data_IF_665446101199
#
_entry.id   IF_665446101199
#
_cell.length_a   1.000
_cell.length_b   1.000
_cell.length_c   1.000
_cell.angle_alpha   90.00
_cell.angle_beta   90.00
_cell.angle_gamma   90.00
#
_symmetry.space_group_name_H-M   'P 1'
#
loop_
_entity.id
_entity.type
_entity.pdbx_description
1 polymer ?
#
# COMPACT_ATOMS: atom_id res chain seq x y z
N UNK A 1 20.47 15.68 -8.52
CA UNK A 1 19.38 14.89 -7.99
C UNK A 1 18.43 14.10 -8.28
N UNK A 2 18.30 13.04 -8.49
CA UNK A 2 17.19 12.06 -8.80
C UNK A 2 16.93 11.12 -7.95
N UNK A 3 15.24 11.09 -7.55
CA UNK A 3 15.23 9.86 -6.14
C UNK A 3 14.06 9.40 -7.19
N UNK A 4 14.08 7.33 -6.65
CA UNK A 4 12.93 6.76 -6.97
C UNK A 4 11.84 6.96 -5.62
N UNK A 5 10.92 6.66 -5.83
CA UNK A 5 10.06 6.39 -4.16
C UNK A 5 8.81 5.68 -4.99
N UNK A 6 9.12 4.32 -4.28
CA UNK A 6 8.20 3.11 -5.03
C UNK A 6 7.10 2.74 -3.45
N UNK A 7 6.04 2.60 -3.53
CA UNK A 7 5.05 1.96 -1.97
C UNK A 7 4.23 1.09 -2.56
N UNK A 8 3.63 0.37 -1.43
CA UNK A 8 2.24 -0.44 -1.96
C UNK A 8 2.63 -1.94 -2.71
N UNK A 9 3.95 -2.51 -2.86
CA UNK A 9 4.06 -3.61 -3.60
C UNK A 9 3.25 -4.33 -3.24
N UNK A 10 2.74 -5.04 -2.02
CA UNK A 10 2.11 -5.67 -1.94
C UNK A 10 2.16 -7.55 -2.39
N UNK A 11 3.45 -7.87 -2.19
CA UNK A 11 3.39 -8.72 -2.82
C UNK A 11 3.37 -9.19 -4.36
N UNK A 12 3.34 -8.45 -5.09
CA UNK A 12 2.81 -7.94 -6.72
C UNK A 12 3.99 -8.46 -7.10
N UNK A 13 5.28 -9.16 -7.17
CA UNK A 13 6.83 -9.93 -7.64
C UNK A 13 6.40 -8.74 -9.45
N UNK A 14 5.86 -9.39 -10.24
CA UNK A 14 5.68 -8.84 -11.82
C UNK A 14 5.62 -7.38 -11.52
N UNK A 15 5.08 -6.63 -10.94
CA UNK A 15 4.75 -5.19 -10.98
C UNK A 15 5.92 -4.75 -10.27
N UNK A 16 6.52 -5.23 -9.28
CA UNK A 16 7.92 -4.91 -8.81
C UNK A 16 8.70 -4.94 -9.51
N UNK A 17 9.18 -6.14 -10.55
CA UNK A 17 10.40 -6.31 -11.39
C UNK A 17 10.36 -5.17 -12.68
N UNK A 18 9.07 -4.90 -13.31
CA UNK A 18 8.62 -4.00 -14.45
C UNK A 18 9.09 -2.68 -13.19
N UNK A 19 8.90 -2.23 -12.76
CA UNK A 19 9.69 -1.18 -11.95
C UNK A 19 10.81 -0.66 -11.75
N UNK A 20 11.70 -2.59 -11.09
CA UNK A 20 13.04 -2.17 -11.01
C UNK A 20 13.51 -1.80 -12.12
N UNK A 21 13.08 -2.65 -13.13
CA UNK A 21 13.71 -2.52 -14.52
C UNK A 21 13.95 -1.50 -14.90
N UNK A 22 12.62 -0.40 -14.90
CA UNK A 22 12.47 1.11 -15.01
C UNK A 22 13.61 1.91 -14.18
N UNK A 23 14.01 1.55 -12.59
CA UNK A 23 15.04 2.42 -12.06
C UNK A 23 15.98 2.05 -12.64
N UNK A 24 16.32 0.87 -12.56
CA UNK A 24 17.67 0.43 -13.05
C UNK A 24 18.23 1.43 -14.49
N UNK A 25 16.80 1.34 -15.33
CA UNK A 25 17.43 2.39 -16.47
C UNK A 25 17.37 3.51 -16.26
N UNK A 26 16.54 4.05 -15.52
CA UNK A 26 16.57 5.76 -14.85
C UNK A 26 18.04 5.87 -14.43
N UNK A 27 18.40 4.95 -13.54
CA UNK A 27 19.69 4.68 -12.63
C UNK A 27 19.28 6.09 -11.62
N UNK A 28 18.48 6.36 -10.85
CA UNK A 28 18.23 7.66 -9.48
C UNK A 28 20.10 7.58 -8.78
N UNK A 29 19.58 8.60 -7.94
CA UNK A 29 21.13 8.36 -7.27
C UNK A 29 20.42 8.06 -5.87
N UNK A 30 19.06 7.97 -5.49
CA UNK A 30 18.41 7.16 -4.34
C UNK A 30 17.26 6.50 -4.80
N UNK A 31 17.03 5.33 -3.91
CA UNK A 31 15.76 4.36 -3.93
C UNK A 31 15.02 3.99 -2.64
N UNK A 32 13.72 4.71 -2.72
CA UNK A 32 12.94 4.29 -1.62
C UNK A 32 11.54 3.26 -1.71
N UNK A 33 11.83 2.69 -1.08
CA UNK A 33 10.43 1.89 -0.47
C UNK A 33 9.39 2.10 0.25
N UNK A 34 8.49 2.76 0.23
CA UNK A 34 7.88 3.57 1.29
C UNK A 34 6.43 2.62 2.07
N UNK A 35 7.58 1.63 2.51
CA UNK A 35 6.13 0.75 3.36
C UNK A 35 4.88 0.38 2.36
N UNK A 36 4.22 -1.17 3.13
CA UNK A 36 3.68 -2.20 2.05
C UNK A 36 4.05 -2.39 0.82
N UNK A 37 5.83 -3.23 1.06
CA UNK A 37 6.37 -4.19 -0.04
C UNK A 37 5.86 -6.18 0.45
N UNK A 38 4.86 -6.43 1.88
CA UNK A 38 4.62 -7.62 1.92
C UNK A 38 3.34 -7.52 2.00
N UNK A 39 2.21 -8.45 2.26
CA UNK A 39 0.94 -8.99 2.24
C UNK A 39 0.36 -8.62 1.10
N UNK A 40 -1.43 -8.79 0.89
CA UNK A 40 -2.28 -9.11 -0.18
C UNK A 40 -1.76 -9.52 -1.52
N UNK A 41 -0.54 -9.86 -1.95
CA UNK A 41 -0.26 -10.37 -3.18
C UNK A 41 0.39 -11.65 -2.48
N UNK A 42 0.07 -12.54 -3.93
CA UNK A 42 0.72 -13.80 -3.77
C UNK A 42 2.44 -14.04 -3.96
N UNK A 43 3.16 -13.60 -4.25
CA UNK A 43 4.85 -13.57 -4.07
C UNK A 43 5.38 -12.51 -2.80
N UNK A 44 4.59 -12.73 -1.42
CA UNK A 44 5.27 -11.97 -0.81
C UNK A 44 6.62 -12.02 0.19
N UNK A 45 7.09 -13.28 0.02
CA UNK A 45 8.62 -14.06 0.02
C UNK A 45 9.36 -13.22 -0.88
N UNK A 46 9.03 -13.76 -2.23
CA UNK A 46 10.05 -13.34 -3.65
C UNK A 46 10.25 -11.69 -3.40
N UNK A 47 9.10 -11.02 -2.99
CA UNK A 47 8.99 -9.50 -3.07
C UNK A 47 10.33 -9.38 -1.76
N UNK A 48 9.60 -9.78 -0.56
CA UNK A 48 10.86 -9.51 0.50
C UNK A 48 12.17 -9.17 0.47
N UNK A 49 12.73 -10.85 -0.28
CA UNK A 49 13.67 -11.51 -0.77
C UNK A 49 14.88 -10.22 -1.54
N UNK A 50 13.32 -9.47 -2.50
CA UNK A 50 13.96 -8.87 -3.80
C UNK A 50 14.55 -7.18 -2.93
N UNK A 51 13.12 -6.74 -2.58
CA UNK A 51 13.63 -5.53 -1.55
C UNK A 51 15.11 -5.67 -0.59
N UNK A 52 14.82 -6.71 0.17
CA UNK A 52 16.09 -6.73 1.21
C UNK A 52 17.30 -6.61 0.57
N UNK A 53 17.62 -7.22 -1.15
CA UNK A 53 19.19 -7.06 -1.59
C UNK A 53 19.02 -6.73 -2.41
N UNK A 54 18.17 -5.44 -2.54
CA UNK A 54 18.11 -4.06 -3.71
C UNK A 54 18.87 -3.17 -3.61
N UNK A 55 19.91 -2.99 -2.12
CA UNK A 55 20.40 -1.85 -1.34
C UNK A 55 19.17 -0.49 -1.47
N UNK A 56 18.24 -0.59 -1.66
CA UNK A 56 17.17 0.42 -1.45
C UNK A 56 16.79 1.06 -0.15
N UNK A 57 16.64 2.07 -0.09
CA UNK A 57 16.26 2.21 1.46
C UNK A 57 14.68 1.89 1.70
N UNK A 58 14.26 0.87 2.83
CA UNK A 58 13.04 0.30 3.16
C UNK A 58 12.46 1.32 4.16
N UNK A 59 11.21 1.55 4.17
CA UNK A 59 10.45 2.05 5.22
C UNK A 59 9.24 0.88 5.92
N UNK A 60 8.98 0.84 6.75
CA UNK A 60 7.94 0.25 7.32
C UNK A 60 6.50 1.17 6.94
N UNK A 61 5.37 -0.12 6.28
CA UNK A 61 3.96 0.33 6.01
C UNK A 61 2.75 -0.13 7.13
N UNK A 62 1.75 0.14 7.34
CA UNK A 62 0.89 -1.00 8.16
C UNK A 62 0.81 -2.33 7.58
N UNK A 63 0.84 -2.79 6.97
CA UNK A 63 0.88 -3.97 6.28
C UNK A 63 2.13 -4.95 6.83
N UNK A 64 3.35 -4.63 6.82
CA UNK A 64 4.73 -4.91 7.98
C UNK A 64 4.22 -5.04 9.38
N UNK A 65 3.32 -3.94 9.94
CA UNK A 65 3.08 -3.90 10.90
C UNK A 65 2.05 -5.17 11.05
N UNK A 66 1.22 -5.57 10.81
CA UNK A 66 0.42 -6.72 10.26
C UNK A 66 0.62 -7.79 10.58
N UNK A 67 1.87 -7.96 9.67
CA UNK A 67 2.74 -9.17 9.44
C UNK A 67 3.14 -9.56 11.08
N UNK A 68 4.36 -8.37 11.34
CA UNK A 68 4.92 -8.69 12.59
C UNK A 68 3.91 -9.30 13.88
N UNK A 69 2.58 -8.58 13.99
CA UNK A 69 1.77 -8.95 14.28
C UNK A 69 1.20 -10.72 14.77
N UNK A 70 1.35 -10.93 13.18
CA UNK A 70 0.64 -12.08 13.11
C UNK A 70 1.90 -13.17 13.24
N UNK A 71 3.12 -12.37 13.16
CA UNK A 71 4.17 -13.52 13.58
C UNK A 71 4.23 -14.30 14.91
N UNK A 72 3.84 -13.57 16.17
CA UNK A 72 3.59 -13.68 17.25
C UNK A 72 2.98 -14.41 17.84
N UNK A 73 3.21 -15.18 18.61
CA UNK A 73 3.00 -16.21 19.13
C UNK A 73 1.57 -16.25 20.14
N UNK A 74 1.39 -15.16 20.64
CA UNK A 74 0.11 -14.66 21.50
C UNK A 74 -0.69 -14.20 20.53
N UNK A 75 -0.78 -14.54 19.08
CA UNK A 75 -1.93 -14.15 18.41
C UNK A 75 -3.47 -14.03 19.27
N UNK A 76 -4.26 -13.21 18.58
CA UNK A 76 -5.92 -13.49 19.13
C UNK A 76 -6.31 -14.45 18.12
N UNK A 77 -6.96 -15.68 19.34
CA UNK A 77 -6.98 -16.53 18.22
C UNK A 77 -8.93 -16.51 18.34
N UNK A 78 -9.70 -15.53 18.09
CA UNK A 78 -11.22 -15.13 17.87
C UNK A 78 -11.11 -15.61 16.62
N UNK A 79 -12.38 -16.16 15.96
CA UNK A 79 -12.46 -16.45 14.72
C UNK A 79 -12.69 -15.28 13.86
N UNK A 80 -13.53 -14.01 14.17
CA UNK A 80 -13.33 -13.07 13.71
C UNK A 80 -12.57 -12.16 13.28
N UNK A 81 -11.56 -12.04 13.77
CA UNK A 81 -10.03 -11.28 13.79
C UNK A 81 -9.46 -12.17 13.06
N UNK A 82 -9.61 -13.70 13.05
CA UNK A 82 -9.31 -15.34 12.10
C UNK A 82 -8.68 -14.82 10.46
N UNK A 83 -10.15 -14.63 10.57
CA UNK A 83 -10.01 -14.13 8.86
C UNK A 83 -9.90 -13.04 8.70
N UNK A 84 -9.82 -11.49 8.74
CA UNK A 84 -9.25 -10.44 8.78
C UNK A 84 -8.14 -10.50 8.38
N UNK A 85 -7.51 -11.31 9.53
CA UNK A 85 -6.43 -11.48 9.66
C UNK A 85 -5.49 -12.60 8.81
N UNK A 86 -6.32 -13.19 8.32
CA UNK A 86 -5.76 -14.36 7.32
C UNK A 86 -4.27 -14.26 6.22
N UNK A 87 -4.41 -12.79 5.31
CA UNK A 87 -3.86 -12.64 4.33
C UNK A 87 -2.20 -12.37 5.26
N UNK A 88 -2.44 -11.94 6.18
CA UNK A 88 -1.75 -11.20 6.86
C UNK A 88 -0.58 -12.28 7.48
N UNK A 89 -1.45 -13.10 8.09
CA UNK A 89 -0.97 -14.09 8.72
C UNK A 89 -0.02 -15.29 7.97
N UNK A 90 -0.85 -15.71 6.29
CA UNK A 90 -0.55 -16.58 5.50
C UNK A 90 1.46 -15.66 5.07
N UNK A 91 1.20 -14.42 4.89
CA UNK A 91 2.33 -13.72 4.86
C UNK A 91 2.94 -13.89 5.89
N UNK A 92 3.05 -13.95 6.82
CA UNK A 92 4.16 -14.07 8.40
C UNK A 92 4.50 -15.43 8.51
N UNK A 93 3.98 -16.23 8.14
CA UNK A 93 4.29 -17.66 7.53
C UNK A 93 5.52 -17.67 6.94
N UNK A 94 5.15 -17.36 5.63
CA UNK A 94 6.27 -17.27 4.67
C UNK A 94 7.53 -16.63 4.75
N UNK A 95 6.99 -15.51 5.61
CA UNK A 95 8.31 -14.54 6.04
C UNK A 95 8.93 -14.37 7.38
N UNK A 96 8.73 -15.03 7.90
CA UNK A 96 8.80 -15.16 9.01
C UNK A 96 10.30 -15.05 9.36
N UNK A 97 11.35 -15.53 8.86
CA UNK A 97 12.99 -15.23 9.00
C UNK A 97 13.15 -13.52 8.55
N UNK A 98 12.32 -13.04 8.38
CA UNK A 98 12.63 -11.46 7.47
C UNK A 98 12.08 -10.33 9.09
N UNK A 99 11.28 -11.16 10.08
CA UNK A 99 10.20 -10.41 10.76
C UNK A 99 11.07 -9.51 11.95
N UNK A 100 12.32 -10.12 12.30
CA UNK A 100 12.89 -8.74 12.91
C UNK A 100 13.77 -7.68 12.13
N UNK A 101 14.55 -7.82 11.10
CA UNK A 101 15.02 -6.82 10.18
C UNK A 101 13.75 -5.87 9.88
N UNK A 102 13.14 -6.33 9.39
CA UNK A 102 11.26 -5.55 9.05
C UNK A 102 11.11 -4.91 10.27
N UNK A 103 11.05 -5.26 11.47
CA UNK A 103 10.46 -4.12 12.88
C UNK A 103 11.34 -3.81 13.27
N UNK A 104 13.06 -3.35 12.27
CA UNK A 104 13.78 -2.30 13.03
C UNK A 104 13.62 -1.10 11.32
N UNK A 105 12.91 -1.42 10.79
CA UNK A 105 12.44 -0.35 9.61
C UNK A 105 11.92 0.72 10.28
N UNK A 106 12.03 1.95 9.56
CA UNK A 106 11.24 3.20 10.09
C UNK A 106 10.46 3.34 9.01
N UNK A 107 9.45 4.44 10.66
CA UNK A 107 8.03 4.56 9.15
C UNK A 107 7.68 5.40 8.10
N UNK A 108 9.02 6.45 8.51
CA UNK A 108 9.81 7.70 8.01
C UNK A 108 11.04 8.02 7.88
N UNK A 109 11.40 8.68 7.10
CA UNK A 109 12.80 9.06 7.07
C UNK A 109 13.26 10.62 5.98
N UNK A 110 14.05 11.20 6.56
CA UNK A 110 14.11 13.22 6.05
C UNK A 110 15.70 12.91 5.68
N UNK A 111 15.72 13.60 4.46
CA UNK A 111 17.03 14.10 3.59
C UNK A 111 16.91 15.56 3.24
N UNK A 112 17.93 16.28 4.24
CA UNK A 112 18.25 17.59 4.07
C UNK A 112 18.77 17.77 2.42
N UNK A 113 18.51 18.55 1.51
CA UNK A 113 18.89 18.30 0.12
C UNK A 113 19.78 20.00 -0.12
N UNK A 114 20.56 20.09 -0.48
CA UNK A 114 21.93 21.36 -0.35
C UNK A 114 21.22 22.51 -0.23
N UNK A 115 20.80 23.17 -0.44
CA UNK A 115 19.78 24.41 -0.45
C UNK A 115 18.95 24.41 1.36
N UNK A 116 19.03 23.08 1.58
CA UNK A 116 18.46 23.08 3.67
C UNK A 116 16.84 22.61 3.20
N UNK A 117 16.49 22.68 1.62
CA UNK A 117 14.93 22.14 1.64
C UNK A 117 14.74 20.46 1.99
N UNK A 118 14.31 20.02 2.93
CA UNK A 118 14.31 18.78 3.01
C UNK A 118 12.97 17.91 2.64
N UNK A 119 13.36 16.80 2.06
CA UNK A 119 12.25 15.80 1.30
C UNK A 119 12.58 14.80 3.07
N UNK A 120 10.94 14.51 3.35
CA UNK A 120 10.82 13.68 4.11
C UNK A 120 9.44 12.65 3.07
N UNK A 121 10.26 11.31 3.41
CA UNK A 121 8.84 9.84 2.59
C UNK A 121 8.82 9.01 3.66
N UNK A 122 7.87 9.04 3.67
CA UNK A 122 6.85 8.18 5.02
C UNK A 122 5.82 7.21 3.97
N UNK A 123 5.31 5.69 5.21
CA UNK A 123 4.25 5.51 4.13
C UNK A 123 2.61 6.17 4.19
N UNK A 124 2.41 6.39 5.25
CA UNK A 124 0.89 7.63 5.62
C UNK A 124 1.72 8.38 5.63
N UNK A 125 1.86 8.87 7.11
CA UNK A 125 2.61 10.25 7.83
C UNK A 125 3.79 10.36 8.05
N UNK A 126 4.38 11.29 8.46
CA UNK A 126 5.86 11.05 9.50
C UNK A 126 5.50 10.44 10.92
N UNK A 127 4.49 10.39 11.18
CA UNK A 127 4.15 9.94 12.81
C UNK A 127 3.34 8.93 12.66
N UNK A 128 2.73 8.53 11.72
CA UNK A 128 2.04 7.28 11.74
C UNK A 128 1.50 6.60 10.70
N UNK A 129 2.14 5.62 10.61
CA UNK A 129 1.90 5.16 9.11
C UNK A 129 0.44 3.94 8.59
N UNK A 130 -0.87 4.28 10.13
CA UNK A 130 -1.51 4.11 9.73
C UNK A 130 -2.68 5.32 9.42
N UNK A 131 -1.65 5.79 8.98
CA UNK A 131 -2.86 7.82 8.71
C UNK A 131 -2.66 8.10 7.60
N UNK A 132 -3.48 8.05 6.60
CA UNK A 132 -3.51 8.56 4.38
C UNK A 132 -3.71 9.90 4.49
N UNK A 133 -3.16 10.22 3.77
CA UNK A 133 -3.44 11.45 2.86
C UNK A 133 -4.33 11.04 1.74
N UNK A 134 -5.59 11.37 1.26
CA UNK A 134 -6.34 10.79 0.06
C UNK A 134 -6.86 12.66 -0.53
N UNK A 135 -7.17 12.17 -2.06
CA UNK A 135 -7.35 12.88 -2.98
C UNK A 135 -8.45 13.99 -1.97
N UNK A 136 -9.13 13.85 -1.27
CA UNK A 136 -10.69 14.46 -0.67
C UNK A 136 -9.80 14.73 0.50
N UNK A 137 -8.67 14.84 0.87
CA UNK A 137 -8.10 15.44 2.48
C UNK A 137 -8.35 16.55 2.57
N UNK A 138 -8.85 17.41 3.65
CA UNK A 138 -9.01 18.77 3.22
C UNK A 138 -7.13 19.41 3.73
N UNK A 139 -7.04 20.16 2.99
CA UNK A 139 -6.33 21.23 3.32
C UNK A 139 -5.97 21.84 4.97
N UNK A 140 -6.72 21.60 5.86
CA UNK A 140 -6.43 21.73 7.21
C UNK A 140 -6.20 20.60 8.10
N UNK A 141 -6.42 19.83 7.41
CA UNK A 141 -6.50 18.25 7.92
C UNK A 141 -5.07 17.43 7.36
N UNK A 142 -4.43 18.28 5.94
CA UNK A 142 -2.86 17.54 5.78
C UNK A 142 -2.41 18.71 6.58
N UNK A 143 -2.22 19.91 6.92
CA UNK A 143 -1.35 20.54 7.64
C UNK A 143 -1.34 20.10 9.36
N UNK A 144 -2.13 19.52 9.61
CA UNK A 144 -2.36 19.03 11.18
C UNK A 144 -1.37 17.61 11.21
N UNK A 145 -1.55 17.00 9.91
CA UNK A 145 -0.78 15.78 9.60
C UNK A 145 0.30 15.68 9.41
N UNK A 146 0.64 16.67 8.44
CA UNK A 146 2.18 17.62 8.53
C UNK A 146 2.92 17.85 9.51
N UNK A 147 2.10 18.29 10.22
CA UNK A 147 2.87 19.03 11.82
C UNK A 147 3.37 20.02 11.54
N UNK A 148 4.21 21.01 12.58
CA UNK A 148 4.64 22.10 12.78
C UNK A 148 6.05 21.87 12.01
N UNK A 149 6.86 21.17 11.41
CA UNK A 149 8.16 21.53 11.11
C UNK A 149 8.27 20.25 9.87
N UNK A 150 7.10 21.65 8.65
CA UNK A 150 6.87 20.78 7.30
C UNK A 150 7.82 20.60 6.45
N UNK A 151 8.30 19.56 5.99
CA UNK A 151 9.21 19.39 4.99
C UNK A 151 9.14 20.38 3.62
N UNK A 152 9.58 20.46 2.91
CA UNK A 152 9.92 21.24 1.73
C UNK A 152 8.81 20.29 0.57
N UNK A 153 9.12 18.62 0.78
CA UNK A 153 8.69 18.06 -0.02
C UNK A 153 8.44 16.42 1.11
N UNK A 154 7.31 16.09 0.72
CA UNK A 154 6.53 15.00 1.54
C UNK A 154 6.28 13.61 0.92
N UNK A 155 6.36 12.62 0.77
CA UNK A 155 6.22 12.06 -0.20
C UNK A 155 5.59 10.78 0.81
N UNK A 156 4.16 9.94 -0.10
CA UNK A 156 3.75 8.71 0.92
C UNK A 156 3.23 7.86 -0.06
N UNK A 157 2.78 7.02 0.14
CA UNK A 157 1.68 6.12 -0.59
C UNK A 157 0.19 5.49 0.26
N UNK A 158 0.16 4.13 0.83
CA UNK A 158 -1.00 3.66 1.84
C UNK A 158 -2.35 4.08 1.04
N UNK A 159 -2.43 5.33 0.79
CA UNK A 159 -4.01 5.42 -0.05
C UNK A 159 -4.15 4.73 -1.51
N UNK A 160 -3.14 4.33 -2.08
CA UNK A 160 -2.81 3.86 -3.23
C UNK A 160 -2.89 5.15 -4.37
N UNK A 161 -3.64 5.99 -4.21
CA UNK A 161 -4.26 7.00 -5.11
C UNK A 161 -3.24 8.05 -4.86
N UNK A 162 -2.69 7.89 -6.48
CA UNK A 162 -1.76 9.01 -6.92
C UNK A 162 -2.21 10.47 -7.26
N UNK A 163 -1.96 11.40 -6.72
CA UNK A 163 -1.63 12.94 -6.37
C UNK A 163 -0.75 13.27 -6.35
N UNK A 164 -0.30 14.78 -6.93
CA UNK A 164 0.67 16.11 -6.46
C UNK A 164 -0.26 16.69 -6.04
N UNK A 165 -0.10 17.79 -4.65
CA UNK A 165 -0.80 19.10 -4.44
C UNK A 165 0.13 19.73 -3.21
N UNK A 166 0.23 21.42 -3.40
CA UNK A 166 0.39 22.20 -2.80
C UNK A 166 -0.24 22.31 -1.13
N UNK A 167 0.20 21.72 0.01
CA UNK A 167 -0.09 22.13 1.22
C UNK A 167 0.74 23.50 2.14
N UNK A 168 0.69 24.57 2.21
CA UNK A 168 1.46 25.59 2.26
C UNK A 168 2.62 25.41 1.61
N UNK A 169 3.75 25.29 2.76
CA UNK A 169 5.25 25.43 1.97
C UNK A 169 5.21 23.60 1.87
N UNK A 170 4.77 22.77 1.71
CA UNK A 170 4.99 21.55 1.64
C UNK A 170 4.64 21.11 0.10
N UNK A 171 4.87 20.51 -0.43
CA UNK A 171 4.77 19.68 -1.89
C UNK A 171 4.30 17.92 -1.55
N UNK A 172 3.19 17.98 -1.40
CA UNK A 172 2.36 16.72 -0.91
C UNK A 172 2.12 15.50 -1.91
N UNK A 173 2.92 14.73 -1.78
CA UNK A 173 2.80 13.51 -3.31
C UNK A 173 2.62 12.07 -2.53
N UNK A 174 1.49 11.96 -3.34
CA UNK A 174 1.40 10.12 -3.41
C UNK A 174 1.31 9.85 -4.52
N UNK A 175 2.31 8.48 -4.35
CA UNK A 175 3.21 7.82 -5.60
C UNK A 175 1.92 7.51 -6.25
N UNK A 176 1.00 6.51 -5.76
CA UNK A 176 0.29 5.74 -5.85
C UNK A 176 1.29 4.20 -5.29
N UNK A 177 0.35 3.43 -6.15
CA UNK A 177 0.84 1.86 -5.70
C UNK A 177 1.50 1.08 -6.42
N UNK A 178 2.76 0.49 -6.74
CA UNK A 178 3.53 -0.61 -7.17
C UNK A 178 2.05 -1.48 -7.93
N UNK A 179 2.09 -2.36 -6.45
CA UNK A 179 1.26 -4.05 -6.64
C UNK A 179 -0.54 -3.99 -6.76
N UNK A 180 -1.10 -2.59 -6.17
CA UNK A 180 -2.57 -2.50 -6.51
C UNK A 180 -2.95 -1.46 -6.22
N UNK A 181 -2.91 -0.61 -7.82
CA UNK A 181 -3.58 0.55 -7.71
C UNK A 181 -5.02 0.49 -7.33
N UNK A 182 -5.52 1.56 -6.66
CA UNK A 182 -6.83 2.19 -6.29
C UNK A 182 -7.78 3.16 -7.21
N UNK A 183 -7.26 3.63 -8.24
CA UNK A 183 -7.78 4.62 -9.44
C UNK A 183 -8.49 4.27 -10.69
N UNK A 184 -8.35 3.36 -10.40
CA UNK A 184 -9.23 2.36 -11.99
C UNK A 184 -8.16 2.24 -13.15
N UNK A 185 -6.63 2.49 -12.88
CA UNK A 185 -5.59 2.29 -14.03
C UNK A 185 -4.57 1.19 -13.51
N UNK A 186 -4.95 -0.12 -13.94
CA UNK A 186 -4.25 -1.61 -13.28
C UNK A 186 -2.62 -1.02 -13.79
N UNK A 187 -2.01 -0.49 -14.04
CA UNK A 187 -0.62 -0.03 -14.17
C UNK A 187 0.29 0.28 -13.17
N UNK A 188 0.86 -0.39 -13.09
CA UNK A 188 2.07 0.07 -11.39
C UNK A 188 2.42 1.66 -11.34
N UNK A 189 2.58 1.87 -10.44
CA UNK A 189 2.74 3.59 -10.33
C UNK A 189 3.70 3.31 -9.15
N UNK A 190 4.82 4.77 -9.59
CA UNK A 190 5.71 4.98 -8.76
C UNK A 190 6.36 6.56 -8.99
N UNK A 191 6.91 6.94 -7.95
CA UNK A 191 7.36 8.83 -8.27
C UNK A 191 8.50 8.85 -8.63
N UNK A 192 9.17 9.60 -9.27
CA UNK A 192 10.62 10.06 -10.05
C UNK A 192 10.47 11.20 -9.63
N UNK A 193 11.14 11.86 -8.10
CA UNK A 193 11.35 13.13 -7.60
C UNK A 193 13.05 13.91 -8.25
N UNK A 194 12.65 14.63 -9.18
CA UNK A 194 14.09 15.16 -9.27
C UNK A 194 14.07 16.54 -8.73
N UNK A 195 15.58 17.15 -7.93
CA UNK A 195 15.96 18.48 -7.86
C UNK A 195 16.16 19.60 -9.07
N UNK A 196 15.42 20.56 -9.32
CA UNK A 196 15.81 21.39 -10.62
C UNK A 196 16.07 22.79 -9.88
N UNK A 197 17.32 23.50 -9.50
CA UNK A 197 18.25 24.34 -9.04
C UNK A 197 17.30 24.48 -7.46
N UNK A 198 16.03 25.20 -7.67
CA UNK A 198 15.78 25.56 -6.51
C UNK A 198 13.95 25.06 -5.75
N UNK A 199 13.69 23.94 -6.79
CA UNK A 199 12.55 23.18 -6.39
C UNK A 199 12.68 21.89 -6.88
N UNK A 200 11.77 21.04 -5.96
CA UNK A 200 11.21 19.63 -6.15
C UNK A 200 10.55 20.03 -7.97
N UNK A 201 10.68 18.78 -8.19
CA UNK A 201 9.89 18.52 -9.41
C UNK A 201 9.69 17.02 -9.56
N UNK A 202 8.00 16.71 -9.46
CA UNK A 202 7.68 15.18 -9.25
C UNK A 202 6.78 14.61 -10.50
N UNK A 203 7.66 13.70 -10.92
CA UNK A 203 6.26 12.85 -11.52
C UNK A 203 6.23 11.73 -11.37
N UNK A 204 4.95 11.04 -11.44
CA UNK A 204 4.31 9.78 -11.42
C UNK A 204 4.10 9.11 -12.19
N UNK A 205 4.66 8.12 -12.52
CA UNK A 205 5.25 7.23 -13.49
C UNK A 205 4.42 5.51 -13.67
N UNK A 206 3.58 5.99 -14.37
CA UNK A 206 2.94 4.48 -14.61
C UNK A 206 3.75 3.54 -15.19
N UNK A 207 3.88 2.24 -15.51
CA UNK A 207 4.42 1.05 -16.30
C UNK A 207 3.49 0.03 -16.25
N UNK A 208 3.14 -0.87 -17.53
CA UNK A 208 2.19 -1.60 -17.56
C UNK A 208 3.00 -3.05 -17.03
N UNK A 209 2.42 -4.06 -16.59
CA UNK A 209 2.97 -5.44 -16.51
C UNK A 209 1.85 -6.63 -16.65
N UNK A 210 2.03 -7.63 -16.94
CA UNK A 210 1.39 -8.86 -16.55
C UNK A 210 0.38 -9.33 -15.64
N UNK A 211 -0.27 -8.50 -15.66
CA UNK A 211 -1.59 -8.57 -14.55
C UNK A 211 -1.94 -9.99 -14.32
N UNK A 212 -2.29 -10.43 -15.70
CA UNK A 212 -2.93 -11.79 -15.62
C UNK A 212 -2.12 -12.71 -15.10
N UNK A 213 -0.82 -12.72 -15.21
CA UNK A 213 0.11 -13.43 -14.82
C UNK A 213 0.18 -13.70 -13.04
N UNK A 214 -0.02 -12.54 -12.45
CA UNK A 214 -0.17 -12.21 -10.98
C UNK A 214 -1.72 -12.78 -10.56
N UNK A 215 -2.47 -12.65 -11.57
CA UNK A 215 -3.93 -13.80 -11.29
C UNK A 215 -4.12 -15.01 -11.08
N UNK A 216 -2.93 -15.26 -12.48
CA UNK A 216 -2.94 -17.06 -12.55
C UNK A 216 -2.42 -17.69 -11.54
N UNK A 217 -0.71 -16.53 -10.56
CA UNK A 217 -0.08 -17.02 -8.91
C UNK A 217 -1.29 -17.30 -8.08
N UNK A 218 -2.53 -16.42 -8.10
CA UNK A 218 -2.69 -16.73 -6.32
C UNK A 218 -3.29 -17.89 -7.21
N UNK A 219 -3.45 -18.26 -7.99
CA UNK A 219 -4.53 -20.07 -8.01
C UNK A 219 -3.25 -21.11 -7.41
N UNK A 220 -2.07 -20.55 -8.33
CA UNK A 220 -0.48 -21.56 -8.10
C UNK A 220 -0.06 -21.54 -7.06
N UNK A 221 -0.64 -20.98 -6.24
CA UNK A 221 0.02 -20.67 -4.54
C UNK A 221 -0.86 -21.17 -3.31
N UNK A 222 -2.41 -21.55 -4.52
CA UNK A 222 -3.46 -21.80 -3.04
C UNK A 222 -3.65 -20.43 -2.36
N UNK A 223 -3.55 -19.40 -3.29
CA UNK A 223 -3.55 -17.90 -1.68
C UNK A 223 -5.08 -18.01 -1.17
N UNK A 224 -6.18 -18.47 -2.13
CA UNK A 224 -7.80 -18.33 -1.51
C UNK A 224 -7.77 -19.30 -0.32
N UNK A 225 -7.12 -20.17 -0.33
CA UNK A 225 -7.08 -21.53 0.93
C UNK A 225 -6.38 -21.36 1.82
N UNK A 226 -5.15 -20.63 1.72
CA UNK A 226 -3.97 -19.81 2.52
C UNK A 226 -4.79 -18.49 3.02
N UNK A 227 -4.98 -17.69 2.67
CA UNK A 227 -5.17 -15.78 2.91
C UNK A 227 -6.41 -15.78 3.22
N UNK A 228 -7.44 -16.73 3.29
CA UNK A 228 -9.17 -16.73 3.81
C UNK A 228 -9.84 -16.46 2.55
N UNK A 229 -10.77 -16.02 2.73
CA UNK A 229 -11.76 -15.92 2.22
C UNK A 229 -12.01 -14.46 1.25
N UNK A 230 -11.55 -13.41 2.21
CA UNK A 230 -10.94 -12.39 2.15
C UNK A 230 -10.10 -11.96 0.64
N UNK A 231 -9.34 -13.00 0.47
CA UNK A 231 -8.36 -12.85 -0.85
C UNK A 231 -8.93 -12.69 -2.32
N UNK A 232 -10.41 -13.44 -2.25
CA UNK A 232 -11.34 -12.77 -3.63
C UNK A 232 -11.50 -11.91 -3.74
N UNK A 233 -11.47 -10.76 -2.56
CA UNK A 233 -11.94 -8.92 -2.59
C UNK A 233 -10.65 -8.60 -2.93
N UNK A 234 -9.22 -9.32 -2.55
CA UNK A 234 -8.02 -8.54 -2.99
C UNK A 234 -8.26 -9.25 -4.51
N UNK A 235 -7.96 -10.35 -4.90
CA UNK A 235 -8.24 -10.24 -6.48
C UNK A 235 -8.96 -9.48 -7.26
N UNK A 236 -10.30 -9.29 -6.52
CA UNK A 236 -11.06 -8.44 -7.09
C UNK A 236 -10.26 -7.12 -7.33
N UNK A 237 -9.91 -6.50 -6.48
CA UNK A 237 -9.36 -5.35 -6.04
C UNK A 237 -7.86 -4.94 -6.95
N UNK A 238 -7.23 -6.14 -7.78
CA UNK A 238 -6.15 -6.23 -8.75
C UNK A 238 -6.76 -6.78 -10.23
N UNK A 239 -7.93 -6.53 -10.14
CA UNK A 239 -8.86 -7.21 -11.33
C UNK A 239 -9.20 -5.40 -12.30
N UNK A 240 -9.78 -4.90 -10.89
CA UNK A 240 -10.56 -3.44 -10.88
C UNK A 240 -9.74 -2.30 -11.07
N UNK A 241 -8.68 -2.53 -10.15
CA UNK A 241 -8.14 -1.38 -9.91
C UNK A 241 -8.65 -0.10 -8.86
N UNK A 242 -9.45 -0.74 -8.05
CA UNK A 242 -10.52 -0.57 -7.06
C UNK A 242 -10.35 -1.23 -6.00
N UNK A 243 -10.55 -0.38 -4.87
CA UNK A 243 -10.70 -1.11 -3.26
C UNK A 243 -11.92 -1.60 -3.09
N UNK A 244 -11.54 -2.95 -2.49
CA UNK A 244 -13.09 -3.66 -2.18
C UNK A 244 -12.94 -3.83 -0.72
N UNK A 245 -11.92 -4.35 -0.04
CA UNK A 245 -11.92 -4.13 1.14
C UNK A 245 -12.60 -3.72 2.25
N UNK A 246 -11.73 -2.11 2.08
CA UNK A 246 -13.12 -1.20 2.76
C UNK A 246 -14.40 -0.75 2.51
N UNK A 247 -15.00 -0.97 1.23
CA UNK A 247 -16.34 -0.80 0.69
C UNK A 247 -16.91 -2.00 1.28
N UNK A 248 -16.29 -3.13 1.62
CA UNK A 248 -16.92 -4.68 1.93
C UNK A 248 -17.29 -4.23 3.51
N UNK A 249 -16.09 -3.80 4.21
CA UNK A 249 -16.41 -3.69 5.84
C UNK A 249 -17.45 -2.78 6.23
N UNK A 250 -17.70 -1.43 5.22
CA UNK A 250 -18.78 -0.99 5.44
C UNK A 250 -20.04 -1.54 5.42
N UNK A 251 -19.90 -2.57 4.23
CA UNK A 251 -21.06 -3.16 4.27
C UNK A 251 -21.39 -4.15 5.03
N UNK A 252 -20.68 -5.16 5.26
CA UNK A 252 -20.68 -6.00 5.96
C UNK A 252 -20.11 -6.48 7.39
N UNK A 253 -19.53 -5.43 8.17
CA UNK A 253 -18.53 -5.43 9.16
C UNK A 253 -19.00 -5.44 10.29
N UNK A 254 -20.41 -4.51 10.06
CA UNK A 254 -21.77 -5.04 11.16
C UNK A 254 -21.87 -6.33 11.62
N UNK A 255 -22.42 -6.89 10.32
CA UNK A 255 -23.10 -8.01 10.58
C UNK A 255 -22.22 -9.04 11.08
N UNK A 256 -20.90 -8.82 10.40
CA UNK A 256 -20.08 -10.38 10.79
C UNK A 256 -19.51 -9.79 12.31
N UNK A 257 -19.65 -8.91 12.93
CA UNK A 257 -18.90 -8.74 13.95
C UNK A 257 -19.99 -8.99 14.88
N UNK A 258 -21.38 -9.09 14.49
CA UNK A 258 -22.67 -9.26 15.08
C UNK A 258 -22.98 -10.87 15.28
N UNK A 259 -22.55 -11.35 14.49
CA UNK A 259 -22.48 -12.99 13.81
C UNK A 259 -24.07 -12.97 13.21
N UNK A 260 -24.39 -12.08 12.91
CA UNK A 260 -25.80 -12.54 11.85
C UNK A 260 -25.86 -12.53 10.37
N UNK A 261 -24.30 -13.02 9.68
CA UNK A 261 -23.80 -13.49 8.58
C UNK A 261 -22.29 -14.08 8.59
N UNK A 262 -22.11 -15.40 7.81
CA UNK A 262 -20.57 -15.53 7.92
C UNK A 262 -19.72 -15.35 7.08
N UNK A 263 -18.42 -14.58 7.13
CA UNK A 263 -17.42 -14.14 6.06
C UNK A 263 -17.30 -14.43 5.05
N UNK A 264 -17.31 -15.89 4.46
CA UNK A 264 -17.95 -16.46 3.50
C UNK A 264 -19.17 -16.09 2.27
N UNK A 265 -20.20 -16.31 3.41
CA UNK A 265 -21.46 -16.17 2.72
C UNK A 265 -21.68 -14.51 2.57
N UNK A 266 -20.93 -13.30 3.40
CA UNK A 266 -20.69 -11.87 3.29
C UNK A 266 -19.64 -11.91 1.88
N UNK A 267 -18.53 -12.60 1.90
CA UNK A 267 -17.60 -12.17 0.21
C UNK A 267 -18.65 -12.76 -0.64
N UNK A 268 -19.01 -14.13 -0.82
CA UNK A 268 -20.01 -14.06 -2.10
C UNK A 268 -21.10 -12.91 -2.22
N UNK A 269 -21.76 -12.56 -1.23
CA UNK A 269 -22.64 -11.62 -1.81
C UNK A 269 -22.18 -10.00 -1.94
N UNK A 270 -21.30 -9.78 -1.62
CA UNK A 270 -20.32 -8.68 -2.25
C UNK A 270 -19.63 -9.13 -4.01
N UNK A 271 -19.46 -10.07 -3.90
CA UNK A 271 -18.92 -10.30 -5.29
C UNK A 271 -19.73 -10.39 -6.17
N UNK A 272 -21.43 -10.59 -6.27
CA UNK A 272 -22.38 -10.38 -6.89
C UNK A 272 -22.91 -9.15 -7.09
N UNK A 273 -22.22 -7.73 -6.41
CA UNK A 273 -22.57 -6.71 -6.82
C UNK A 273 -21.71 -5.78 -7.32
N UNK A 274 -22.40 -5.23 -8.34
CA UNK A 274 -21.88 -4.55 -9.67
C UNK A 274 -20.79 -3.34 -9.06
N UNK A 275 -19.93 -3.05 -10.08
CA UNK A 275 -18.99 -1.93 -9.27
C UNK A 275 -19.94 -0.55 -9.22
N UNK A 276 -20.78 -0.17 -10.20
CA UNK A 276 -21.85 0.68 -9.83
C UNK A 276 -22.69 0.69 -8.58
N UNK A 277 -23.13 0.01 -8.24
CA UNK A 277 -23.60 -0.57 -6.73
C UNK A 277 -22.96 -0.27 -5.44
N UNK A 278 -21.43 -1.00 -5.77
CA UNK A 278 -20.84 -0.56 -4.26
C UNK A 278 -20.25 0.56 -4.56
N UNK A 279 -19.93 1.35 -5.99
CA UNK A 279 -19.47 2.56 -5.37
C UNK A 279 -21.06 4.09 -5.13
N UNK A 280 -22.16 3.45 -5.10
CA UNK A 280 -23.59 4.30 -4.70
C UNK A 280 -23.93 3.68 -3.23
N UNK A 281 -23.53 2.47 -2.70
CA UNK A 281 -24.06 2.35 -1.22
C UNK A 281 -22.38 2.93 -0.80
N UNK A 282 -21.49 2.78 -0.92
CA UNK A 282 -20.11 3.47 -0.18
C UNK A 282 -20.28 4.81 -0.23
N UNK A 283 -20.65 5.51 -1.19
CA UNK A 283 -20.85 6.91 -0.72
C UNK A 283 -22.16 7.17 0.17
N UNK A 284 -22.78 6.86 -0.20
CA UNK A 284 -23.93 6.69 0.68
C UNK A 284 -23.94 6.53 2.34
N UNK A 285 -22.73 5.96 2.86
CA UNK A 285 -22.06 5.89 3.76
C UNK A 285 -21.38 6.59 4.56
N UNK A 286 -20.47 7.13 3.51
CA UNK A 286 -19.63 8.58 3.94
C UNK A 286 -20.40 9.79 3.48
N UNK A 287 -21.63 9.85 3.52
CA UNK A 287 -22.66 11.25 3.48
C UNK A 287 -23.26 11.37 5.03
N UNK A 288 -22.84 10.48 5.68
CA UNK A 288 -24.24 10.38 6.90
C UNK A 288 -22.99 10.30 8.26
#
# INVERSE_FOLDING_TARGET
MQIAVLADIHGNLPALEVVAAEIDRLNPDLVFVAGDFQNRGPNPREVTEFVAQSGWTLLRGNHEDYVIRQSQKSRTQDIRDYYNWMPARWTADLTSDFVESISQLPIATTLIGPDKLSITVAHGSARSNHEGFFPTTTDAKAKEMIGSDPPGLLCVGHSHLPFVRQVNATLLVNVGAVGFPFDGDRRASFGLITWDRDRWKVEIRRIEYAVEEVLAEFERVNFYQGAGPLSHLIRRELESARPHLMPFECLFGSLLRERKLAVEDAVEAYLELSQSEIEEQFLHIFKK
#
